data_IF_555388323859
#
_entry.id   IF_555388323859
#
_cell.length_a   1.000
_cell.length_b   1.000
_cell.length_c   1.000
_cell.angle_alpha   90.00
_cell.angle_beta   90.00
_cell.angle_gamma   90.00
#
_symmetry.space_group_name_H-M   'P 1'
#
loop_
_entity.id
_entity.type
_entity.pdbx_description
1 polymer ?
#
# COMPACT_ATOMS: atom_id res chain seq x y z
N UNK A 1 5.86 2.89 38.20
CA UNK A 1 7.31 3.67 37.39
C UNK A 1 6.65 3.65 36.05
N UNK A 2 6.40 4.41 35.23
CA UNK A 2 5.73 4.44 33.81
C UNK A 2 7.23 4.71 32.62
N UNK A 3 7.95 3.68 32.69
CA UNK A 3 8.28 3.38 31.36
C UNK A 3 7.91 4.01 30.23
N UNK A 4 8.28 5.39 29.40
CA UNK A 4 7.64 5.86 28.28
C UNK A 4 8.59 5.02 27.31
N UNK A 5 7.13 5.07 26.02
CA UNK A 5 8.00 4.62 24.65
C UNK A 5 9.78 4.94 24.34
N UNK A 6 10.21 3.45 24.13
CA UNK A 6 11.77 3.74 23.77
C UNK A 6 11.63 5.00 22.49
N UNK A 7 12.15 6.48 22.95
CA UNK A 7 12.27 7.21 21.34
C UNK A 7 14.07 6.43 20.72
N UNK A 8 13.51 5.76 19.60
CA UNK A 8 14.54 5.14 18.99
C UNK A 8 15.27 6.49 18.19
N UNK A 9 16.80 6.11 18.70
CA UNK A 9 17.30 7.16 17.94
C UNK A 9 17.48 7.46 16.49
N UNK A 10 17.37 9.13 16.28
CA UNK A 10 18.36 9.72 14.65
C UNK A 10 19.02 8.71 13.90
N UNK A 11 20.01 7.24 14.00
CA UNK A 11 20.72 6.52 13.66
C UNK A 11 20.26 5.32 13.06
N UNK A 12 18.54 5.09 13.11
CA UNK A 12 18.03 4.17 12.84
C UNK A 12 17.56 4.39 11.50
N UNK A 13 17.36 5.39 10.89
CA UNK A 13 16.31 5.70 9.32
C UNK A 13 17.21 4.93 8.29
N UNK A 14 15.82 4.62 7.39
CA UNK A 14 16.43 3.96 6.20
C UNK A 14 17.36 4.81 4.96
N UNK A 15 18.41 4.07 5.06
CA UNK A 15 19.42 4.66 4.65
C UNK A 15 18.86 5.10 2.34
N UNK A 16 19.59 6.11 2.17
CA UNK A 16 18.88 6.73 1.15
C UNK A 16 19.88 5.72 0.25
N UNK A 17 19.49 5.33 -0.99
CA UNK A 17 19.91 4.55 -2.02
C UNK A 17 19.89 5.42 -2.83
N UNK A 18 21.20 6.24 -3.33
CA UNK A 18 21.69 7.10 -4.25
C UNK A 18 21.08 6.50 -5.38
N UNK A 19 20.46 7.48 -6.50
CA UNK A 19 19.80 7.29 -7.79
C UNK A 19 21.25 6.92 -8.95
N UNK A 20 20.88 5.99 -9.50
CA UNK A 20 21.92 5.69 -10.83
C UNK A 20 21.90 6.85 -11.68
N UNK A 21 23.23 7.21 -12.50
CA UNK A 21 23.17 8.39 -13.30
C UNK A 21 22.39 8.36 -14.14
N UNK A 22 21.65 7.37 -15.21
CA UNK A 22 20.46 7.65 -15.88
C UNK A 22 19.45 7.97 -15.02
N UNK A 23 19.02 7.80 -14.19
CA UNK A 23 17.46 7.94 -12.92
C UNK A 23 17.77 9.36 -12.82
N UNK A 24 18.84 10.13 -11.89
CA UNK A 24 19.31 11.75 -11.97
C UNK A 24 18.75 12.35 -13.28
N UNK A 25 19.33 11.83 -14.41
CA UNK A 25 19.49 12.42 -15.48
C UNK A 25 17.75 12.88 -15.80
N UNK A 26 17.19 10.99 -16.13
CA UNK A 26 15.54 11.06 -16.36
C UNK A 26 15.04 12.28 -15.19
N UNK A 27 15.19 12.35 -13.64
CA UNK A 27 15.02 13.06 -12.88
C UNK A 27 15.06 14.53 -13.07
N UNK A 28 15.60 15.10 -13.39
CA UNK A 28 16.41 16.61 -13.54
C UNK A 28 15.53 16.82 -15.36
N UNK A 29 15.18 15.91 -15.81
CA UNK A 29 14.63 16.28 -17.09
C UNK A 29 13.01 16.43 -16.55
N UNK A 30 12.49 15.49 -15.90
CA UNK A 30 11.00 15.30 -15.11
C UNK A 30 10.84 16.48 -14.33
N UNK A 31 11.86 17.02 -13.89
CA UNK A 31 11.58 18.11 -13.16
C UNK A 31 11.60 19.63 -13.88
N UNK A 32 12.49 19.73 -15.05
CA UNK A 32 12.45 20.77 -15.94
C UNK A 32 11.19 20.79 -16.52
N UNK A 33 10.22 19.76 -17.36
CA UNK A 33 9.28 19.63 -17.37
C UNK A 33 8.05 20.11 -16.51
N UNK A 34 8.16 19.28 -15.47
CA UNK A 34 7.36 19.94 -14.26
C UNK A 34 6.78 21.48 -13.80
N UNK A 35 8.46 22.22 -13.90
CA UNK A 35 8.62 23.35 -13.98
C UNK A 35 8.45 24.59 -14.81
N UNK A 36 7.99 24.02 -16.04
CA UNK A 36 7.48 24.78 -17.00
C UNK A 36 6.37 24.10 -17.68
N UNK A 37 5.69 23.76 -16.05
CA UNK A 37 4.29 23.07 -16.47
C UNK A 37 3.66 22.30 -17.30
N UNK A 38 4.40 21.49 -18.19
CA UNK A 38 4.55 21.05 -19.45
C UNK A 38 3.73 19.58 -18.65
N UNK A 39 3.40 19.16 -17.39
CA UNK A 39 3.14 18.29 -17.35
C UNK A 39 1.26 18.80 -17.04
N UNK A 40 1.08 19.70 -16.55
CA UNK A 40 -0.21 20.10 -16.65
C UNK A 40 -1.11 20.70 -18.11
N UNK A 41 0.09 21.42 -18.65
CA UNK A 41 -0.33 21.49 -20.09
C UNK A 41 -1.01 19.98 -20.95
N UNK A 42 -0.05 19.11 -20.89
CA UNK A 42 -0.27 17.58 -21.23
C UNK A 42 -1.53 16.71 -20.60
N UNK A 43 -1.18 17.10 -19.04
CA UNK A 43 -2.87 16.44 -18.44
C UNK A 43 -4.02 16.93 -19.17
N UNK A 44 -4.00 18.59 -18.94
CA UNK A 44 -4.90 19.31 -19.87
C UNK A 44 -5.14 18.64 -21.39
N UNK A 45 -4.43 18.45 -22.35
CA UNK A 45 -4.07 18.17 -23.92
C UNK A 45 -4.89 16.28 -23.70
N UNK A 46 -5.12 15.75 -23.00
CA UNK A 46 -5.15 13.86 -22.34
C UNK A 46 -6.16 13.97 -21.95
N UNK A 47 -6.61 15.04 -21.04
CA UNK A 47 -7.85 15.10 -21.00
C UNK A 47 -8.95 15.50 -21.84
N UNK A 48 -8.67 16.58 -22.70
CA UNK A 48 -9.69 15.94 -24.26
C UNK A 48 -9.56 15.13 -24.64
N UNK A 49 -9.04 14.27 -24.98
CA UNK A 49 -8.87 12.68 -25.80
C UNK A 49 -9.13 11.81 -25.33
N UNK A 50 -8.98 11.59 -24.10
CA UNK A 50 -9.51 10.73 -22.91
C UNK A 50 -10.19 10.71 -22.05
N UNK A 51 -11.73 11.06 -22.79
CA UNK A 51 -12.76 11.16 -21.60
C UNK A 51 -12.73 10.94 -20.33
N UNK A 52 -12.50 9.91 -20.13
CA UNK A 52 -13.00 9.12 -19.11
C UNK A 52 -11.83 8.02 -18.60
N UNK A 53 -10.89 8.60 -17.90
CA UNK A 53 -9.86 7.43 -16.99
C UNK A 53 -9.55 8.28 -15.47
N UNK A 54 -9.67 7.03 -14.66
CA UNK A 54 -9.05 7.08 -13.00
C UNK A 54 -7.79 6.97 -12.97
N UNK A 55 -7.40 7.85 -12.06
CA UNK A 55 -6.40 7.02 -11.31
C UNK A 55 -6.11 6.98 -9.70
N UNK A 56 -5.93 5.76 -9.40
CA UNK A 56 -5.86 4.96 -8.04
C UNK A 56 -4.38 5.28 -7.47
N UNK A 57 -4.58 5.85 -6.66
CA UNK A 57 -2.94 6.41 -5.68
C UNK A 57 -3.51 5.18 -4.39
N UNK A 58 -2.39 4.60 -4.24
CA UNK A 58 -1.95 3.09 -3.11
C UNK A 58 -1.02 3.53 -2.04
N UNK A 59 -1.15 4.18 -1.05
CA UNK A 59 -0.49 4.20 -0.06
C UNK A 59 -0.70 2.90 0.95
N UNK A 60 0.26 2.99 1.79
CA UNK A 60 0.15 1.73 3.09
C UNK A 60 0.55 2.92 4.17
N UNK A 61 1.47 3.31 4.82
CA UNK A 61 1.88 4.31 5.71
C UNK A 61 2.36 5.71 5.42
N UNK A 62 1.70 6.34 6.25
CA UNK A 62 2.08 7.81 6.63
C UNK A 62 2.89 8.04 7.61
N UNK A 63 4.17 8.25 7.77
CA UNK A 63 4.61 8.88 8.83
C UNK A 63 6.36 8.57 8.90
N UNK A 64 7.36 8.40 10.23
CA UNK A 64 8.57 8.17 9.87
C UNK A 64 9.11 6.51 10.24
N UNK A 65 9.88 6.58 9.49
CA UNK A 65 11.36 5.02 9.59
C UNK A 65 12.09 5.44 11.09
N UNK A 66 11.78 6.60 11.66
CA UNK A 66 12.12 6.49 13.11
C UNK A 66 11.22 6.30 13.96
N UNK A 67 10.10 6.09 13.80
CA UNK A 67 8.80 5.99 14.73
C UNK A 67 8.91 4.50 15.12
N UNK A 68 9.23 3.80 13.31
CA UNK A 68 8.74 2.11 13.22
C UNK A 68 9.74 2.10 11.92
N UNK A 69 11.12 1.18 11.58
CA UNK A 69 11.68 1.07 10.82
C UNK A 69 10.74 -0.33 10.44
N UNK A 70 10.63 0.41 8.63
CA UNK A 70 9.78 -0.65 8.28
C UNK A 70 10.12 -0.92 6.52
N UNK A 71 10.32 -1.65 5.66
CA UNK A 71 10.69 -1.68 4.46
C UNK A 71 8.81 -1.82 3.65
N UNK A 72 7.95 -1.53 4.62
CA UNK A 72 6.78 -1.03 3.85
C UNK A 72 6.62 0.12 3.39
N UNK A 73 6.10 0.27 2.30
CA UNK A 73 5.84 1.53 1.33
C UNK A 73 5.41 2.74 2.59
N UNK A 74 6.50 3.80 2.66
CA UNK A 74 6.01 4.91 3.46
C UNK A 74 6.25 5.93 2.95
N UNK A 75 5.45 6.92 3.38
CA UNK A 75 5.27 8.41 2.47
C UNK A 75 5.62 9.19 4.07
N UNK A 76 6.35 10.38 3.80
CA UNK A 76 6.55 11.49 5.10
C UNK A 76 5.36 12.30 4.80
N UNK A 77 4.87 13.07 6.20
CA UNK A 77 3.19 13.85 6.28
C UNK A 77 3.68 15.05 5.38
N UNK A 78 4.39 15.62 5.10
CA UNK A 78 4.62 16.52 4.50
C UNK A 78 4.31 16.29 3.01
N UNK A 79 5.17 15.38 2.66
CA UNK A 79 5.13 14.98 1.14
C UNK A 79 3.61 14.14 0.91
N UNK A 80 3.12 13.78 1.72
CA UNK A 80 1.92 13.01 1.57
C UNK A 80 0.81 14.26 1.34
N UNK A 81 0.88 15.26 2.22
CA UNK A 81 0.35 16.53 1.86
C UNK A 81 0.37 17.43 0.79
N UNK A 82 1.20 17.60 0.63
CA UNK A 82 1.70 18.03 -1.24
C UNK A 82 1.08 16.91 -2.02
N UNK A 83 1.19 16.27 -2.17
CA UNK A 83 0.25 15.04 -3.01
C UNK A 83 -1.49 15.14 -2.95
N UNK A 84 -1.91 15.20 -1.80
CA UNK A 84 -3.33 15.68 -1.60
C UNK A 84 -4.22 16.60 -1.28
N UNK A 85 -3.03 17.83 -1.52
CA UNK A 85 -3.19 18.91 -2.00
C UNK A 85 -3.44 19.59 -3.62
N UNK A 86 -2.60 18.11 -4.36
CA UNK A 86 -2.64 18.88 -6.07
C UNK A 86 -3.48 17.94 -6.13
N UNK A 87 -3.73 16.50 -6.20
CA UNK A 87 -4.81 15.74 -6.13
C UNK A 87 -6.37 16.42 -5.75
N UNK A 88 -6.73 17.36 -4.64
CA UNK A 88 -7.78 17.53 -4.05
C UNK A 88 -8.21 19.13 -5.56
N UNK A 89 -6.83 19.98 -5.83
CA UNK A 89 -7.30 20.92 -6.85
C UNK A 89 -7.38 20.97 -8.10
N UNK A 90 -6.83 19.49 -9.01
CA UNK A 90 -6.74 19.03 -9.64
C UNK A 90 -7.73 18.17 -10.64
N UNK A 91 -8.10 16.78 -9.81
CA UNK A 91 -9.05 16.16 -9.97
C UNK A 91 -10.17 15.71 -9.43
N UNK A 92 -10.69 15.81 -9.50
CA UNK A 92 -12.27 15.08 -8.63
C UNK A 92 -12.26 13.91 -8.19
N UNK A 93 -12.36 14.02 -6.88
CA UNK A 93 -11.48 13.05 -6.06
C UNK A 93 -12.75 12.26 -5.14
N UNK A 94 -12.89 10.98 -5.26
CA UNK A 94 -14.33 10.05 -5.41
C UNK A 94 -14.20 8.87 -4.85
N UNK A 95 -14.85 8.22 -4.05
CA UNK A 95 -14.21 6.74 -3.15
C UNK A 95 -14.48 5.73 -4.37
N UNK A 96 -13.33 4.38 -3.52
CA UNK A 96 -13.52 3.49 -4.84
C UNK A 96 -14.52 3.01 -5.05
N UNK A 97 -15.60 2.80 -3.84
CA UNK A 97 -16.60 2.10 -4.28
C UNK A 97 -17.48 3.23 -5.29
N UNK A 98 -17.63 4.20 -5.35
CA UNK A 98 -17.94 4.53 -6.51
C UNK A 98 -17.81 4.90 -7.80
N UNK A 99 -16.35 4.44 -8.02
CA UNK A 99 -15.72 4.54 -9.23
C UNK A 99 -16.25 3.06 -9.44
N UNK A 100 -15.96 1.73 -8.22
CA UNK A 100 -16.61 0.27 -8.55
C UNK A 100 -18.11 0.24 -9.35
N UNK A 101 -18.58 0.81 -8.91
CA UNK A 101 -19.99 0.87 -9.04
C UNK A 101 -20.47 1.44 -10.38
N UNK A 102 -19.48 2.44 -10.58
CA UNK A 102 -19.60 3.00 -12.01
C UNK A 102 -18.75 2.30 -13.09
N UNK A 103 -18.26 1.70 -12.92
CA UNK A 103 -17.41 0.81 -13.69
C UNK A 103 -18.60 -0.60 -14.46
N UNK A 104 -18.75 -1.29 -12.93
CA UNK A 104 -20.25 -2.52 -13.22
C UNK A 104 -21.02 -1.90 -14.11
N UNK A 105 -21.73 -0.76 -13.76
CA UNK A 105 -22.74 0.36 -14.75
C UNK A 105 -22.68 0.63 -16.20
N UNK A 106 -20.72 0.08 -16.15
CA UNK A 106 -20.34 0.68 -17.88
C UNK A 106 -20.61 2.48 -17.86
N UNK A 107 -20.58 3.04 -16.70
CA UNK A 107 -21.19 4.50 -17.36
C UNK A 107 -20.00 5.69 -17.18
N UNK A 108 -20.35 6.76 -17.78
CA UNK A 108 -19.10 7.24 -17.78
C UNK A 108 -18.46 7.67 -16.45
N UNK A 109 -17.20 8.00 -16.16
CA UNK A 109 -16.65 8.82 -15.26
C UNK A 109 -16.65 10.05 -14.99
N UNK A 110 -16.49 10.95 -13.83
CA UNK A 110 -16.28 12.19 -13.77
C UNK A 110 -14.82 12.21 -14.57
N UNK A 111 -14.86 13.25 -15.43
CA UNK A 111 -13.71 13.71 -16.15
C UNK A 111 -12.24 13.94 -15.40
N UNK A 112 -11.29 13.40 -15.01
CA UNK A 112 -10.39 13.55 -14.05
C UNK A 112 -10.11 13.16 -12.91
N UNK A 113 -11.10 11.62 -12.60
CA UNK A 113 -11.17 11.32 -11.71
C UNK A 113 -9.90 10.55 -10.56
N UNK A 114 -9.60 10.83 -9.51
CA UNK A 114 -8.93 10.77 -8.71
C UNK A 114 -9.28 9.70 -7.45
N UNK A 115 -8.70 8.48 -7.16
CA UNK A 115 -9.05 7.68 -5.57
C UNK A 115 -7.76 7.39 -4.88
N UNK A 116 -7.94 7.68 -3.37
CA UNK A 116 -6.62 7.54 -2.74
C UNK A 116 -7.50 6.44 -1.95
N UNK A 117 -6.24 5.47 -1.94
CA UNK A 117 -6.29 3.97 -1.24
C UNK A 117 -5.13 3.63 -0.51
N UNK A 118 -5.32 3.42 0.91
CA UNK A 118 -4.31 2.77 1.49
C UNK A 118 -4.62 1.14 2.20
N UNK A 119 -3.31 0.41 2.60
CA UNK A 119 -3.65 -1.17 2.25
C UNK A 119 -3.15 -1.16 4.09
N UNK A 120 -3.37 -2.16 4.32
CA UNK A 120 -2.96 -3.06 5.74
C UNK A 120 -3.48 -2.37 7.13
N UNK A 121 -4.01 -1.23 7.01
CA UNK A 121 -4.43 -0.74 8.41
C UNK A 121 -3.81 -0.48 9.34
N UNK A 122 -2.23 0.30 8.92
CA UNK A 122 -2.08 1.01 10.01
C UNK A 122 -2.26 2.19 10.64
N UNK A 123 -1.84 1.93 11.96
CA UNK A 123 -2.34 3.32 13.00
C UNK A 123 -1.98 4.78 12.02
N UNK A 124 -0.95 4.53 12.00
CA UNK A 124 -0.41 5.66 11.31
C UNK A 124 -1.41 6.71 10.19
N UNK A 125 -2.30 6.22 9.64
CA UNK A 125 -3.33 6.45 8.70
C UNK A 125 -4.65 6.95 9.55
N UNK A 126 -4.67 6.72 10.97
CA UNK A 126 -5.45 7.73 11.70
C UNK A 126 -4.45 8.63 12.05
N UNK A 127 -3.06 8.79 12.41
CA UNK A 127 -3.11 9.53 13.78
C UNK A 127 -1.86 10.69 12.75
N UNK A 128 -1.74 10.99 11.38
CA UNK A 128 -1.13 11.35 10.17
C UNK A 128 -2.29 11.82 9.08
N UNK A 129 -2.46 10.73 8.79
CA UNK A 129 -2.89 10.88 6.87
C UNK A 129 -4.61 11.48 7.07
N UNK A 130 -5.06 10.78 7.80
CA UNK A 130 -6.69 10.99 8.09
C UNK A 130 -6.84 12.80 8.42
N UNK A 131 -5.85 13.49 9.31
CA UNK A 131 -6.15 14.75 9.96
C UNK A 131 -6.08 15.85 8.39
N UNK A 132 -5.10 15.28 7.46
CA UNK A 132 -4.22 16.00 6.15
C UNK A 132 -6.16 15.57 5.37
N UNK A 133 -6.36 14.60 5.25
CA UNK A 133 -7.38 13.72 4.18
C UNK A 133 -8.75 14.99 4.75
N UNK A 134 -8.97 15.34 6.07
CA UNK A 134 -10.09 15.84 6.59
C UNK A 134 -9.92 17.29 5.85
N UNK A 135 -8.72 18.12 6.53
CA UNK A 135 -8.36 19.19 5.82
C UNK A 135 -8.44 19.55 4.75
N UNK A 136 -8.57 18.22 3.69
CA UNK A 136 -8.84 19.45 1.76
C UNK A 136 -9.90 18.39 1.65
N UNK A 137 -11.12 18.22 2.69
CA UNK A 137 -12.26 17.65 2.42
C UNK A 137 -11.98 16.29 1.54
N UNK A 138 -11.04 15.19 1.26
CA UNK A 138 -10.95 14.17 -0.01
C UNK A 138 -11.45 13.20 0.85
N UNK A 139 -11.89 12.22 -0.18
CA UNK A 139 -12.36 10.61 0.99
C UNK A 139 -10.88 9.95 0.19
N UNK A 140 -11.23 8.86 0.92
CA UNK A 140 -10.00 7.64 0.84
C UNK A 140 -10.67 6.32 1.48
N UNK A 141 -10.01 5.37 1.24
CA UNK A 141 -10.54 3.84 1.21
C UNK A 141 -9.21 3.38 1.57
N UNK A 142 -9.39 2.25 2.75
CA UNK A 142 -8.46 1.54 3.83
C UNK A 142 -8.68 0.71 3.84
N UNK A 143 -8.01 -0.38 3.34
CA UNK A 143 -8.54 -1.87 3.49
C UNK A 143 -7.66 -2.29 4.40
N UNK A 144 -8.72 -3.10 4.96
CA UNK A 144 -8.19 -3.61 6.56
C UNK A 144 -8.07 -5.19 6.82
N UNK A 145 -7.06 -5.81 7.37
CA UNK A 145 -6.30 -6.90 7.20
C UNK A 145 -6.86 -7.19 8.65
N UNK A 146 -8.35 -7.90 9.03
CA UNK A 146 -9.12 -7.80 9.96
C UNK A 146 -8.35 -8.45 11.48
N UNK A 147 -8.24 -9.42 10.89
CA UNK A 147 -6.73 -10.39 11.85
C UNK A 147 -5.71 -9.65 12.63
N UNK A 148 -4.95 -8.93 12.03
CA UNK A 148 -4.32 -8.06 12.67
C UNK A 148 -4.49 -6.93 13.81
N UNK A 149 -5.39 -6.23 13.49
CA UNK A 149 -6.60 -5.19 14.20
C UNK A 149 -7.32 -5.97 15.32
N UNK A 150 -8.20 -7.14 15.08
CA UNK A 150 -8.72 -7.95 16.00
C UNK A 150 -7.69 -8.58 17.23
N UNK A 151 -6.92 -9.10 17.04
CA UNK A 151 -5.84 -9.77 17.96
C UNK A 151 -4.31 -8.81 18.27
N UNK A 152 -4.48 -7.76 17.72
CA UNK A 152 -3.00 -6.89 18.18
C UNK A 152 -1.75 -7.95 17.84
N UNK A 153 -2.03 -8.76 16.39
CA UNK A 153 -0.80 -9.47 16.35
C UNK A 153 -0.02 -8.41 14.58
N UNK A 154 1.05 -8.20 15.20
CA UNK A 154 1.78 -7.83 14.16
C UNK A 154 2.25 -8.52 12.92
N UNK A 155 2.33 -7.74 11.69
CA UNK A 155 2.51 -8.74 10.41
C UNK A 155 3.42 -9.74 10.65
N UNK A 156 3.68 -10.52 9.68
CA UNK A 156 4.82 -11.31 9.94
C UNK A 156 6.34 -10.45 9.32
N UNK A 157 6.05 -9.58 8.46
CA UNK A 157 7.49 -8.36 8.09
C UNK A 157 7.63 -7.53 9.08
N UNK A 158 6.67 -7.10 10.11
CA UNK A 158 6.88 -6.28 11.09
C UNK A 158 7.56 -6.58 12.15
N UNK A 159 7.28 -8.04 12.33
CA UNK A 159 8.42 -8.96 13.75
C UNK A 159 9.94 -9.06 13.24
N UNK A 160 10.32 -9.14 11.47
CA UNK A 160 11.35 -9.26 11.14
C UNK A 160 11.87 -7.78 11.56
N UNK A 161 11.11 -6.86 11.05
CA UNK A 161 12.17 -5.85 10.99
C UNK A 161 12.10 -5.04 12.73
N UNK A 162 11.04 -5.39 13.42
CA UNK A 162 11.51 -5.20 14.91
C UNK A 162 12.54 -6.16 15.08
N UNK A 163 12.84 -6.93 14.93
CA UNK A 163 13.31 -7.97 15.24
C UNK A 163 15.54 -7.50 14.89
N UNK A 164 15.11 -7.56 13.61
CA UNK A 164 16.52 -6.56 13.01
C UNK A 164 16.61 -5.23 13.69
N UNK A 165 15.79 -4.37 14.08
CA UNK A 165 16.11 -3.16 14.45
C UNK A 165 16.59 -2.79 15.78
N UNK A 166 15.83 -3.67 16.61
CA UNK A 166 16.00 -3.76 18.16
C UNK A 166 16.75 -4.68 19.16
N UNK A 167 17.74 -5.28 18.02
CA UNK A 167 19.31 -6.39 18.63
C UNK A 167 20.02 -5.57 18.67
N UNK A 168 21.01 -6.41 19.58
CA UNK A 168 21.95 -5.69 20.03
C UNK A 168 23.47 -6.40 18.98
N UNK A 169 22.93 -7.52 18.36
CA UNK A 169 23.65 -8.34 17.83
C UNK A 169 23.76 -7.59 16.55
N UNK A 170 24.71 -7.84 16.13
CA UNK A 170 25.82 -7.59 14.80
C UNK A 170 25.70 -9.02 13.42
N UNK A 171 25.55 -10.64 13.99
CA UNK A 171 25.67 -11.31 13.25
C UNK A 171 24.48 -12.15 13.44
N UNK A 172 23.44 -12.55 12.39
CA UNK A 172 22.37 -13.69 12.55
C UNK A 172 22.61 -14.77 11.41
N UNK A 173 22.78 -15.90 11.99
CA UNK A 173 22.75 -17.31 11.68
C UNK A 173 21.38 -17.93 11.50
N UNK A 174 20.73 -17.97 10.39
CA UNK A 174 19.77 -19.02 10.30
C UNK A 174 19.55 -20.42 9.30
N UNK A 175 19.45 -21.21 10.26
CA UNK A 175 19.45 -22.81 9.33
C UNK A 175 18.76 -22.47 7.67
N UNK A 176 17.92 -22.15 7.58
CA UNK A 176 17.70 -22.09 6.18
C UNK A 176 18.36 -21.16 5.34
N UNK A 177 18.51 -19.95 6.04
CA UNK A 177 18.64 -18.53 5.13
C UNK A 177 20.07 -18.21 5.25
N UNK A 178 21.16 -19.07 6.10
CA UNK A 178 22.44 -18.44 6.15
C UNK A 178 22.99 -17.84 6.97
N UNK A 179 24.04 -17.19 6.75
CA UNK A 179 24.96 -16.51 7.87
C UNK A 179 24.41 -14.56 7.06
N UNK A 180 24.10 -14.23 8.10
CA UNK A 180 23.58 -12.37 7.81
C UNK A 180 24.78 -11.45 8.25
N UNK A 181 25.35 -10.84 8.00
CA UNK A 181 26.04 -9.38 8.77
C UNK A 181 25.90 -8.26 8.58
N UNK A 182 25.38 -7.23 9.82
CA UNK A 182 25.08 -5.74 9.87
C UNK A 182 25.44 -5.28 10.29
N UNK A 183 26.45 -4.72 10.58
CA UNK A 183 27.51 -4.08 11.57
C UNK A 183 27.05 -2.52 11.62
N UNK A 184 26.80 -2.04 10.51
CA UNK A 184 26.00 -0.72 9.95
C UNK A 184 24.50 -0.85 9.84
N UNK A 185 24.05 0.45 10.02
CA UNK A 185 22.49 0.30 10.00
C UNK A 185 22.32 -0.01 7.95
N UNK A 186 22.93 0.31 7.34
CA UNK A 186 22.92 0.00 5.75
C UNK A 186 22.86 -1.72 5.53
N UNK A 187 23.71 -2.14 6.39
CA UNK A 187 23.85 -3.26 6.15
C UNK A 187 22.75 -3.74 6.75
N UNK A 188 22.18 -3.99 7.96
CA UNK A 188 21.00 -4.42 8.88
C UNK A 188 19.36 -4.14 7.99
N UNK A 189 19.57 -2.79 7.16
CA UNK A 189 18.41 -2.56 6.35
C UNK A 189 18.12 -3.58 5.57
N UNK A 190 19.65 -4.05 4.66
CA UNK A 190 19.80 -5.02 3.41
C UNK A 190 19.75 -6.24 4.01
N UNK A 191 20.01 -6.45 5.35
CA UNK A 191 20.09 -8.20 5.78
C UNK A 191 18.52 -8.62 6.03
N UNK A 192 17.79 -7.27 6.82
CA UNK A 192 16.16 -7.49 6.42
C UNK A 192 15.56 -7.73 5.68
N UNK A 193 15.45 -6.77 4.53
CA UNK A 193 15.47 -6.57 3.16
C UNK A 193 15.40 -7.80 2.57
N UNK A 194 16.72 -8.09 2.59
CA UNK A 194 17.31 -10.39 1.96
C UNK A 194 16.11 -11.11 2.39
N UNK A 195 16.27 -10.97 3.87
CA UNK A 195 15.45 -12.43 5.03
C UNK A 195 13.75 -11.96 4.16
N UNK A 196 13.01 -10.86 4.51
CA UNK A 196 12.03 -10.65 4.14
C UNK A 196 11.74 -11.49 2.52
N UNK A 197 12.38 -10.51 1.85
CA UNK A 197 12.28 -11.07 -0.06
C UNK A 197 12.14 -12.46 0.25
N UNK A 198 13.10 -13.57 0.90
CA UNK A 198 12.98 -14.75 0.76
C UNK A 198 12.25 -15.23 1.68
N UNK A 199 11.75 -14.72 2.42
CA UNK A 199 10.50 -15.16 3.37
C UNK A 199 8.99 -15.49 2.45
N UNK A 200 8.94 -14.58 1.62
CA UNK A 200 8.02 -14.27 0.81
C UNK A 200 7.72 -15.78 0.04
N UNK A 201 8.86 -16.51 -0.41
CA UNK A 201 8.88 -17.75 -1.44
C UNK A 201 8.52 -18.78 -0.53
N UNK A 202 8.75 -18.70 0.71
CA UNK A 202 7.74 -19.99 1.93
C UNK A 202 5.89 -19.97 1.78
N UNK A 203 5.82 -21.37 2.39
CA UNK A 203 4.52 -21.64 2.85
C UNK A 203 4.42 -21.09 4.37
N UNK A 204 3.47 -20.28 4.97
CA UNK A 204 3.11 -19.79 5.97
C UNK A 204 4.03 -20.70 7.42
N UNK A 205 3.90 -22.20 7.42
CA UNK A 205 3.98 -23.11 8.59
C UNK A 205 5.35 -22.89 8.23
N UNK A 206 6.14 -23.18 7.28
CA UNK A 206 7.67 -22.88 7.09
C UNK A 206 7.60 -21.23 7.70
N UNK A 207 7.18 -20.41 7.29
CA UNK A 207 7.99 -18.97 7.25
C UNK A 207 7.72 -18.92 8.43
N UNK A 208 6.81 -19.48 9.50
CA UNK A 208 6.44 -18.69 11.20
C UNK A 208 7.85 -18.96 11.99
N UNK A 209 8.48 -20.65 11.36
CA UNK A 209 9.68 -21.19 12.07
C UNK A 209 10.15 -20.33 11.72
N UNK A 210 11.01 -20.02 10.68
CA UNK A 210 12.24 -19.07 10.54
C UNK A 210 11.51 -18.04 11.00
N UNK A 211 10.49 -17.33 10.87
CA UNK A 211 10.52 -16.17 11.73
C UNK A 211 10.84 -15.90 13.61
N UNK A 212 10.23 -17.29 13.89
CA UNK A 212 10.96 -17.63 15.24
C UNK A 212 11.81 -17.89 15.47
N UNK A 213 12.92 -18.90 14.86
CA UNK A 213 14.14 -18.71 15.19
C UNK A 213 15.15 -17.36 14.94
N UNK A 214 14.44 -16.76 14.36
CA UNK A 214 15.44 -15.15 13.50
C UNK A 214 15.08 -14.17 15.09
N UNK A 215 13.42 -14.06 15.51
CA UNK A 215 13.24 -13.45 16.89
C UNK A 215 14.17 -13.92 17.88
N UNK A 216 14.43 -15.29 18.27
CA UNK A 216 15.19 -16.08 19.30
C UNK A 216 16.43 -16.05 19.00
N UNK A 217 17.00 -15.65 18.08
CA UNK A 217 18.50 -15.70 18.14
C UNK A 217 19.35 -14.91 17.82
N UNK A 218 18.50 -13.60 17.72
CA UNK A 218 17.97 -12.40 17.60
C UNK A 218 17.87 -11.85 19.10
N UNK A 219 17.57 -12.60 20.05
CA UNK A 219 17.22 -12.41 21.34
C UNK A 219 16.93 -10.83 21.49
N UNK A 220 15.74 -10.94 20.61
CA UNK A 220 15.17 -9.37 20.86
C UNK A 220 13.47 -10.00 21.58
N UNK A 221 12.81 -9.62 22.44
CA UNK A 221 11.91 -9.58 23.30
C UNK A 221 10.64 -8.33 22.86
N UNK A 222 9.78 -9.39 22.04
CA UNK A 222 9.20 -8.71 20.90
C UNK A 222 7.53 -7.91 22.07
N UNK A 223 6.96 -6.87 22.23
CA UNK A 223 6.22 -6.24 23.10
C UNK A 223 4.85 -6.83 22.51
N UNK A 224 4.10 -7.66 23.46
CA UNK A 224 2.60 -7.87 23.08
C UNK A 224 1.83 -6.69 22.61
N UNK A 225 2.32 -5.35 22.77
CA UNK A 225 1.24 -4.45 22.29
C UNK A 225 2.00 -4.18 21.42
N UNK A 226 2.46 -4.61 20.72
CA UNK A 226 3.33 -4.12 19.32
C UNK A 226 2.44 -4.12 17.79
N UNK A 227 1.47 -4.95 18.01
CA UNK A 227 0.11 -4.84 16.62
C UNK A 227 -0.79 -4.00 17.30
N UNK A 228 -1.19 -3.74 18.61
CA UNK A 228 -1.97 -2.66 19.17
C UNK A 228 -0.99 -1.37 18.86
N UNK A 229 -0.33 -1.03 18.56
CA UNK A 229 0.84 0.38 18.43
C UNK A 229 0.37 0.30 16.98
N UNK A 230 0.90 -0.44 16.10
CA UNK A 230 1.00 -0.62 14.46
C UNK A 230 -0.36 -0.28 14.12
N UNK A 231 -1.35 -1.04 14.25
CA UNK A 231 -2.75 -1.16 13.65
C UNK A 231 -3.72 -0.48 14.24
N UNK A 232 -4.56 0.18 13.28
CA UNK A 232 -6.14 0.82 14.04
C UNK A 232 -7.09 0.13 14.93
N UNK A 233 -7.26 0.50 15.58
CA UNK A 233 -8.17 0.30 16.88
C UNK A 233 -9.78 0.39 16.01
N UNK A 234 -11.02 -0.42 16.02
CA UNK A 234 -12.51 -0.22 15.88
C UNK A 234 -12.46 0.69 16.07
N UNK A 235 -12.74 1.59 17.39
CA UNK A 235 -12.67 2.70 17.60
C UNK A 235 -12.38 3.57 16.64
N UNK A 236 -11.20 3.83 16.24
CA UNK A 236 -10.70 4.58 15.23
C UNK A 236 -10.84 4.60 13.80
N UNK A 237 -11.30 3.49 13.74
CA UNK A 237 -12.44 2.96 12.15
C UNK A 237 -13.30 3.43 12.40
N UNK A 238 -14.35 3.49 13.49
CA UNK A 238 -15.89 3.79 13.46
C UNK A 238 -15.89 5.38 13.71
N UNK A 239 -14.71 6.11 13.90
CA UNK A 239 -14.46 7.70 13.95
C UNK A 239 -14.24 8.06 12.66
N UNK A 240 -13.36 7.40 11.97
CA UNK A 240 -13.04 7.39 10.55
C UNK A 240 -14.01 7.83 9.28
N UNK A 241 -14.75 6.35 9.90
CA UNK A 241 -16.40 5.86 9.18
C UNK A 241 -16.93 7.38 8.49
N UNK A 242 -17.41 7.78 9.61
CA UNK A 242 -18.54 8.77 10.38
C UNK A 242 -18.55 10.41 9.38
N UNK A 243 -16.98 9.95 9.22
CA UNK A 243 -15.92 11.25 8.45
C UNK A 243 -15.44 11.34 7.39
N UNK A 244 -16.35 10.64 6.48
CA UNK A 244 -15.95 10.27 4.57
C UNK A 244 -14.45 9.61 4.39
N UNK A 245 -14.03 8.48 5.41
CA UNK A 245 -13.25 7.74 5.12
C UNK A 245 -14.37 6.64 5.11
N UNK A 246 -13.87 5.74 3.85
CA UNK A 246 -14.36 3.95 3.56
C UNK A 246 -13.62 2.95 4.04
N UNK A 247 -13.64 1.85 4.40
CA UNK A 247 -13.24 0.70 4.22
C UNK A 247 -13.04 -0.15 3.63
N UNK A 248 -12.27 -1.05 3.17
CA UNK A 248 -12.24 -2.06 2.49
C UNK A 248 -12.02 -3.53 2.89
N UNK A 249 -12.34 -4.31 1.96
CA UNK A 249 -11.70 -5.58 2.87
C UNK A 249 -9.87 -5.93 2.46
N UNK A 250 -9.25 -6.51 3.16
CA UNK A 250 -7.68 -7.04 2.98
C UNK A 250 -7.48 -8.52 3.26
N UNK A 251 -8.85 -9.03 3.23
CA UNK A 251 -8.28 -10.47 4.15
C UNK A 251 -8.34 -10.60 4.93
N UNK A 252 -8.21 -11.59 6.18
CA UNK A 252 -8.61 -11.62 7.44
C UNK A 252 -6.95 -11.57 7.98
N UNK A 253 -6.46 -12.67 7.82
CA UNK A 253 -4.42 -12.66 7.86
C UNK A 253 -3.74 -12.27 6.87
N UNK A 254 -4.24 -11.38 5.86
CA UNK A 254 -2.90 -11.45 4.63
C UNK A 254 -2.70 -12.05 4.13
N UNK A 255 -2.55 -13.39 3.98
CA UNK A 255 -2.27 -14.87 2.69
C UNK A 255 -2.09 -14.37 1.86
N UNK A 256 -1.60 -14.97 0.74
CA UNK A 256 -1.46 -15.08 -0.28
C UNK A 256 -2.21 -15.90 -1.06
N UNK A 257 -3.29 -15.54 -2.27
CA UNK A 257 -5.01 -15.98 -2.62
C UNK A 257 -4.74 -17.14 -3.29
N UNK A 258 -3.29 -16.96 -4.20
CA UNK A 258 -3.25 -17.84 -4.94
C UNK A 258 -2.69 -19.40 -4.90
N UNK A 259 -3.08 -20.63 -5.00
CA UNK A 259 -2.30 -21.86 -4.59
C UNK A 259 -2.93 -22.24 -3.06
N UNK A 260 -3.85 -21.03 -3.32
CA UNK A 260 -4.57 -21.51 -1.61
C UNK A 260 -5.89 -22.48 -1.76
N UNK A 261 -6.23 -23.25 -1.08
CA UNK A 261 -7.94 -23.93 -1.14
C UNK A 261 -8.61 -23.16 -1.23
N UNK A 262 -9.97 -23.63 -2.40
CA UNK A 262 -10.73 -22.41 -2.16
C UNK A 262 -11.55 -22.05 -1.15
N UNK A 263 -12.01 -23.00 -0.41
CA UNK A 263 -13.19 -22.26 0.74
C UNK A 263 -11.82 -21.63 1.54
N UNK A 264 -10.63 -21.81 2.00
CA UNK A 264 -9.84 -21.20 2.78
C UNK A 264 -9.67 -19.77 1.99
N UNK A 265 -9.47 -19.57 0.84
CA UNK A 265 -9.65 -18.17 0.04
C UNK A 265 -10.94 -17.52 0.34
N UNK A 266 -11.91 -18.37 0.40
CA UNK A 266 -13.32 -18.04 0.71
C UNK A 266 -13.62 -17.27 2.21
N UNK A 267 -13.02 -18.09 3.39
CA UNK A 267 -13.30 -17.55 4.32
C UNK A 267 -12.07 -16.18 4.28
N UNK A 268 -11.18 -16.21 3.76
CA UNK A 268 -10.48 -15.00 4.45
C UNK A 268 -10.68 -13.68 3.81
N UNK A 269 -11.76 -13.83 2.84
CA UNK A 269 -12.62 -12.57 2.07
C UNK A 269 -13.55 -12.80 2.77
N UNK A 270 -14.14 -12.66 2.90
CA UNK A 270 -15.61 -13.05 2.83
C UNK A 270 -15.74 -12.93 4.89
N UNK A 271 -14.88 -13.58 5.55
CA UNK A 271 -15.05 -13.15 6.83
C UNK A 271 -14.23 -11.90 7.27
N UNK A 272 -12.97 -11.44 6.64
CA UNK A 272 -12.64 -9.84 6.37
C UNK A 272 -14.07 -8.79 6.30
N UNK A 273 -14.73 -9.32 5.35
CA UNK A 273 -15.90 -8.35 4.79
C UNK A 273 -16.59 -8.23 5.87
N UNK A 274 -17.20 -9.51 6.45
CA UNK A 274 -18.34 -9.44 7.86
C UNK A 274 -17.64 -8.88 9.02
N UNK A 275 -16.89 -9.17 9.43
CA UNK A 275 -15.78 -8.19 10.80
C UNK A 275 -15.72 -6.91 10.70
N UNK A 276 -15.46 -6.17 8.91
CA UNK A 276 -15.88 -4.93 8.92
C UNK A 276 -17.13 -4.24 9.02
N UNK A 277 -18.05 -4.88 8.31
CA UNK A 277 -19.62 -4.47 8.01
C UNK A 277 -20.13 -4.57 9.69
N UNK A 278 -19.87 -5.74 10.56
CA UNK A 278 -20.18 -5.73 11.61
C UNK A 278 -19.65 -4.70 12.85
N UNK A 279 -18.67 -4.03 12.59
CA UNK A 279 -18.15 -2.68 13.58
C UNK A 279 -18.70 -1.80 12.83
N UNK A 280 -19.11 -1.29 11.63
CA UNK A 280 -19.48 -0.57 10.65
C UNK A 280 -20.69 0.14 10.30
N UNK A 281 -21.79 -1.11 11.16
CA UNK A 281 -23.30 -1.00 10.47
C UNK A 281 -23.68 -0.75 9.21
N UNK A 282 -22.87 -1.07 7.77
CA UNK A 282 -23.08 -0.94 6.15
C UNK A 282 -22.00 -1.83 5.54
N UNK A 283 -22.37 -1.78 4.58
CA UNK A 283 -21.89 -2.87 3.49
C UNK A 283 -20.63 -2.70 3.09
N UNK A 284 -19.82 -3.23 2.65
CA UNK A 284 -18.56 -3.47 2.40
C UNK A 284 -18.07 -4.36 1.24
N UNK A 285 -17.81 -3.37 0.16
CA UNK A 285 -18.37 -3.69 -1.75
C UNK A 285 -16.76 -3.57 -2.10
N UNK A 286 -15.54 -2.81 -1.60
CA UNK A 286 -14.32 -3.11 -1.98
C UNK A 286 -13.08 -4.20 -1.60
N UNK A 287 -12.12 -4.63 -2.18
CA UNK A 287 -11.38 -5.50 -2.35
C UNK A 287 -10.01 -5.09 -2.17
N UNK A 288 -9.05 -5.44 -1.72
CA UNK A 288 -7.77 -5.13 -2.21
C UNK A 288 -6.77 -6.53 -2.44
N UNK A 289 -6.23 -6.97 -2.93
CA UNK A 289 -5.26 -8.67 -3.13
C UNK A 289 -4.13 -8.37 -2.10
N UNK A 290 -4.30 -8.71 -1.57
CA UNK A 290 -2.28 -9.06 -0.86
C UNK A 290 -1.58 -8.90 -1.59
N UNK A 291 -0.50 -8.39 -1.34
CA UNK A 291 0.93 -8.54 -2.19
C UNK A 291 0.70 -7.50 -2.85
N UNK A 292 -0.62 -7.38 -3.68
CA UNK A 292 -0.81 -6.34 -4.83
C UNK A 292 -0.60 -6.86 -6.26
N UNK A 293 0.09 -7.99 -6.41
CA UNK A 293 0.55 -8.50 -7.70
C UNK A 293 -0.72 -9.09 -8.88
N UNK A 294 -0.92 -8.99 -9.78
CA UNK A 294 -1.36 -9.12 -10.78
C UNK A 294 -1.45 -11.21 -11.36
N UNK A 295 -0.32 -11.55 -11.12
CA UNK A 295 0.07 -12.88 -10.69
C UNK A 295 -0.82 -13.31 -9.56
N UNK A 296 -1.77 -12.86 -8.70
CA UNK A 296 -2.41 -12.86 -7.43
C UNK A 296 -3.96 -13.52 -7.84
N UNK A 297 -4.03 -13.02 -9.03
CA UNK A 297 -5.48 -12.73 -9.43
C UNK A 297 -5.87 -13.76 -10.48
N UNK A 298 -6.56 -14.81 -9.83
CA UNK A 298 -7.44 -15.68 -10.96
C UNK A 298 -9.21 -15.56 -10.86
N UNK A 299 -9.65 -16.91 -11.72
CA UNK A 299 -11.03 -16.63 -11.65
C UNK A 299 -12.04 -17.16 -10.36
N UNK A 300 -11.18 -17.94 -10.03
CA UNK A 300 -11.84 -18.02 -8.93
C UNK A 300 -12.68 -17.42 -8.13
N UNK A 301 -11.01 -16.57 -7.61
CA UNK A 301 -10.77 -15.32 -6.13
C UNK A 301 -12.13 -14.11 -6.99
N UNK A 302 -11.98 -13.99 -8.37
CA UNK A 302 -12.93 -13.08 -8.70
C UNK A 302 -14.40 -13.37 -9.00
N UNK A 303 -14.79 -15.02 -8.72
CA UNK A 303 -16.28 -15.59 -8.46
C UNK A 303 -16.35 -15.19 -7.02
N UNK A 304 -15.41 -15.59 -6.06
CA UNK A 304 -15.69 -15.35 -4.10
C UNK A 304 -16.05 -13.60 -4.40
N UNK A 305 -15.41 -12.84 -4.94
CA UNK A 305 -15.63 -11.72 -4.89
C UNK A 305 -17.65 -11.34 -5.51
N UNK A 306 -17.17 -11.67 -6.83
CA UNK A 306 -18.70 -11.19 -7.19
C UNK A 306 -20.20 -11.75 -6.76
N UNK A 307 -19.58 -13.25 -6.00
CA UNK A 307 -20.79 -13.86 -5.47
C UNK A 307 -20.99 -13.24 -4.08
N UNK A 308 -20.31 -12.47 -3.16
CA UNK A 308 -20.10 -11.91 -2.17
C UNK A 308 -20.33 -9.94 -2.24
N UNK A 309 -20.80 -9.74 -3.36
CA UNK A 309 -21.31 -8.39 -3.62
C UNK A 309 -20.20 -7.33 -3.90
N UNK A 310 -18.99 -7.60 -4.20
CA UNK A 310 -18.11 -6.95 -4.09
C UNK A 310 -18.49 -6.06 -5.77
N UNK A 311 -17.59 -4.77 -5.52
CA UNK A 311 -17.78 -4.01 -6.49
C UNK A 311 -17.01 -3.69 -7.65
N UNK A 312 -15.59 -3.42 -6.81
CA UNK A 312 -14.19 -3.54 -7.24
C UNK A 312 -13.00 -4.11 -6.25
N UNK A 313 -11.94 -4.98 -7.38
CA UNK A 313 -11.07 -4.96 -6.12
C UNK A 313 -10.20 -4.23 -7.16
N UNK A 314 -9.01 -4.63 -5.96
CA UNK A 314 -7.60 -3.34 -6.51
C UNK A 314 -6.30 -4.40 -6.63
N UNK A 315 -5.26 -3.68 -7.43
CA UNK A 315 -4.08 -4.58 -7.36
C UNK A 315 -2.82 -3.81 -7.41
N UNK A 316 -1.64 -3.46 -7.13
CA UNK A 316 -0.47 -2.20 -7.37
C UNK A 316 0.15 -2.69 -8.58
N UNK A 317 0.74 -1.68 -9.66
CA UNK A 317 1.35 -1.80 -10.47
C UNK A 317 2.04 -0.23 -10.69
N UNK A 318 3.35 -0.35 -11.32
CA UNK A 318 3.94 0.65 -12.02
C UNK A 318 3.06 1.88 -12.34
N UNK A 319 2.01 1.76 -13.01
CA UNK A 319 1.48 2.66 -13.76
C UNK A 319 -0.05 1.63 -14.15
N UNK A 320 -1.13 2.51 -14.10
CA UNK A 320 -2.46 2.04 -13.82
C UNK A 320 -3.46 3.56 -14.84
N UNK A 321 -4.55 2.95 -15.32
CA UNK A 321 -5.11 3.91 -15.50
C UNK A 321 -6.32 2.67 -16.14
N UNK A 322 -7.37 3.17 -15.20
CA UNK A 322 -8.98 3.08 -14.98
C UNK A 322 -10.09 3.25 -16.20
N UNK A 323 -10.64 2.91 -17.14
CA UNK A 323 -10.94 3.23 -18.30
C UNK A 323 -12.39 2.24 -18.15
N UNK A 324 -13.49 3.01 -18.97
CA UNK A 324 -15.07 2.43 -18.69
C UNK A 324 -15.00 0.94 -19.06
N UNK A 325 -14.02 0.37 -20.03
CA UNK A 325 -14.44 -0.83 -20.24
C UNK A 325 -13.32 -1.74 -19.50
N UNK A 326 -12.25 -1.68 -18.41
CA UNK A 326 -11.86 -2.10 -17.05
C UNK A 326 -12.53 -3.35 -16.45
N UNK A 327 -11.91 -4.50 -16.38
CA UNK A 327 -12.54 -5.45 -15.41
C UNK A 327 -12.43 -4.81 -14.17
N UNK A 328 -13.65 -4.79 -13.36
CA UNK A 328 -13.67 -3.67 -12.17
C UNK A 328 -13.25 -4.79 -10.80
N UNK A 329 -12.54 -6.19 -11.12
CA UNK A 329 -12.06 -7.08 -10.27
C UNK A 329 -10.82 -7.06 -11.05
N UNK A 330 -9.73 -6.24 -11.91
CA UNK A 330 -8.68 -6.38 -12.07
C UNK A 330 -8.13 -4.95 -11.92
N UNK A 331 -8.76 -4.05 -11.45
CA UNK A 331 -8.22 -2.15 -10.86
C UNK A 331 -7.13 -2.39 -10.35
N UNK A 332 -6.03 -1.58 -11.72
CA UNK A 332 -4.12 -1.10 -11.20
C UNK A 332 -4.85 0.01 -10.71
N UNK A 333 -3.23 0.03 -9.19
CA UNK A 333 -3.85 1.12 -8.53
C UNK A 333 -1.70 1.52 -9.01
N UNK A 334 -1.88 3.06 -8.83
CA UNK A 334 0.20 3.31 -9.14
C UNK A 334 0.24 3.79 -7.36
N UNK A 335 1.74 3.11 -6.97
CA UNK A 335 2.09 3.11 -5.95
C UNK A 335 2.82 4.76 -5.63
N UNK A 336 2.60 5.73 -4.78
CA UNK A 336 2.77 7.06 -4.92
C UNK A 336 4.56 6.83 -5.21
N UNK A 337 5.12 7.71 -6.27
CA UNK A 337 6.56 8.20 -6.09
C UNK A 337 6.77 9.05 -5.02
N UNK A 338 8.14 9.05 -4.29
CA UNK A 338 8.85 10.05 -3.30
C UNK A 338 8.93 11.55 -3.71
N UNK A 339 9.05 11.28 -4.93
CA UNK A 339 9.34 12.53 -5.67
C UNK A 339 8.63 13.01 -6.42
N UNK A 340 8.19 14.43 -5.80
CA UNK A 340 6.67 14.80 -6.37
C UNK A 340 6.67 15.30 -7.67
N UNK A 341 7.70 15.79 -8.29
CA UNK A 341 7.41 15.63 -10.15
C UNK A 341 7.29 14.14 -10.41
N UNK A 342 7.97 13.11 -10.28
CA UNK A 342 7.87 12.02 -10.40
C UNK A 342 5.98 11.62 -10.23
N UNK A 343 5.69 11.43 -8.81
CA UNK A 343 4.31 11.64 -8.48
C UNK A 343 3.60 12.33 -9.73
N UNK A 344 3.85 13.49 -9.81
CA UNK A 344 3.00 14.19 -10.58
C UNK A 344 2.95 13.69 -12.25
N UNK A 345 4.10 13.26 -12.88
CA UNK A 345 4.22 12.34 -14.19
C UNK A 345 3.37 11.21 -14.23
N UNK A 346 3.46 10.54 -13.04
CA UNK A 346 2.69 9.27 -12.82
C UNK A 346 1.17 9.78 -13.20
N UNK A 347 0.61 10.75 -12.56
CA UNK A 347 -0.87 10.64 -12.23
C UNK A 347 -1.36 11.85 -13.37
N UNK A 348 -0.34 12.24 -14.17
CA UNK A 348 -0.64 12.95 -15.69
C UNK A 348 -1.41 12.20 -16.77
N UNK A 349 -0.68 10.78 -16.31
CA UNK A 349 -0.51 9.63 -18.35
C UNK A 349 0.22 9.72 -18.96
N UNK A 350 0.91 11.11 -18.69
CA UNK A 350 2.36 10.95 -19.82
C UNK A 350 3.05 10.13 -20.03
N UNK A 351 3.45 9.61 -18.36
CA UNK A 351 4.25 8.00 -18.35
C UNK A 351 3.68 6.75 -19.26
N UNK A 352 2.81 6.37 -19.01
CA UNK A 352 1.93 5.24 -19.72
C UNK A 352 2.08 5.54 -21.24
N UNK A 353 1.26 6.71 -21.75
CA UNK A 353 1.13 6.71 -22.89
C UNK A 353 2.28 7.00 -23.70
N UNK A 354 3.68 7.37 -23.06
CA UNK A 354 4.95 6.85 -23.70
C UNK A 354 5.67 5.63 -23.49
N UNK A 355 4.97 4.71 -22.54
CA UNK A 355 5.22 3.35 -22.49
C UNK A 355 4.97 2.57 -23.38
N UNK A 356 3.34 3.07 -23.97
CA UNK A 356 2.95 2.00 -25.22
C UNK A 356 3.27 2.31 -26.35
N UNK A 357 3.83 3.61 -26.68
CA UNK A 357 4.28 4.38 -27.92
C UNK A 357 5.91 3.18 -27.90
N UNK A 358 6.31 3.16 -26.84
CA UNK A 358 7.84 2.46 -26.88
C UNK A 358 7.24 1.03 -27.33
N UNK A 359 6.17 0.69 -26.87
CA UNK A 359 5.90 -1.22 -27.08
C UNK A 359 5.42 -1.13 -28.62
N UNK A 360 4.92 -0.34 -28.84
CA UNK A 360 4.56 -0.67 -30.31
C UNK A 360 5.51 -0.18 -31.46
N UNK A 361 6.33 0.55 -31.03
CA UNK A 361 7.88 1.13 -31.84
C UNK A 361 8.79 -0.10 -31.66
N UNK A 362 8.42 -0.77 -30.80
CA UNK A 362 10.27 -2.20 -30.29
C UNK A 362 8.98 -3.80 -31.78
N UNK A 363 7.82 -3.53 -31.35
CA UNK A 363 6.92 -4.66 -32.06
C UNK A 363 6.76 -4.48 -34.12
N UNK A 364 7.69 -3.25 -34.21
CA UNK A 364 7.61 -3.17 -35.43
C UNK A 364 8.96 -3.16 -36.13
#
# INVERSE_FOLDING_TARGET
MTTGPATISKEHGRPRVPLRFGQRLSLVFVRALSALGFLEAYGLLRRYVVKSSARIVAYHRVGSDYEFPSDVPLMVPEDFERQIRYLSRRYQVISLSELGHALKRGTSLPANTAVITFDDGYKDNYVKAYPILKKYGVPATIFLATGHIDSGTPFWWDRVSYAMHNTAREKLELNQFGIYHFRSTTERWLAARTIRERLKDLLDGEKNLVIEELVSKLGVDMPRSLGRELFLSWDEVREMSRNGIDFGAHTVNHPTLIGMPPEQARREIVDSQRRIEQNLDRPVDTFAYPDGRLSNINDGIKAILRENGFVCAVYGTPDAFVSPGTDPYEVGRISPRLDFSTFRLSVSGLYPDLMAMSRRLRRR
#
